data_IF_281737046515
#
_entry.id   IF_281737046515
#
_cell.length_a   1.000
_cell.length_b   1.000
_cell.length_c   1.000
_cell.angle_alpha   90.00
_cell.angle_beta   90.00
_cell.angle_gamma   90.00
#
_symmetry.space_group_name_H-M   'P 1'
#
loop_
_entity.id
_entity.type
_entity.pdbx_description
1 polymer ?
#
# COMPACT_ATOMS: atom_id res chain seq x y z
N UNK A 1 2.30 22.87 -0.24
CA UNK A 1 1.31 22.10 0.43
C UNK A 1 0.51 21.37 0.04
N UNK A 2 -0.10 20.24 -0.12
CA UNK A 2 -1.39 19.61 -0.52
C UNK A 2 -2.09 19.05 0.57
N UNK A 3 -3.45 19.71 0.06
CA UNK A 3 -5.03 19.76 1.17
C UNK A 3 -5.10 17.89 0.31
N UNK A 4 -4.59 18.41 -0.58
CA UNK A 4 -5.35 16.67 -1.48
C UNK A 4 -4.88 15.47 -0.98
N UNK A 5 -3.32 15.79 -0.82
CA UNK A 5 -2.73 14.43 -0.49
C UNK A 5 -3.29 14.49 1.59
N UNK A 6 -3.27 15.25 2.01
CA UNK A 6 -3.82 15.32 3.16
C UNK A 6 -5.08 14.52 3.57
N UNK A 7 -6.05 15.29 2.80
CA UNK A 7 -7.46 14.08 2.70
C UNK A 7 -7.59 12.73 2.36
N UNK A 8 -6.59 12.48 1.32
CA UNK A 8 -6.65 11.31 1.04
C UNK A 8 -5.65 10.57 1.87
N UNK A 9 -4.98 10.72 2.47
CA UNK A 9 -4.45 9.60 3.49
C UNK A 9 -4.95 9.50 5.00
N UNK A 10 -5.96 10.33 4.80
CA UNK A 10 -6.82 10.59 6.42
C UNK A 10 -7.66 9.54 5.68
N UNK A 11 -8.55 9.84 4.82
CA UNK A 11 -9.89 9.26 4.13
C UNK A 11 -9.48 7.49 4.07
N UNK A 12 -8.16 7.19 3.99
CA UNK A 12 -7.36 5.84 3.36
C UNK A 12 -7.42 5.09 4.60
N UNK A 13 -6.35 6.07 5.32
CA UNK A 13 -6.07 5.53 6.83
C UNK A 13 -7.66 4.93 7.64
N UNK A 14 -8.74 5.51 7.16
CA UNK A 14 -9.93 4.88 7.55
C UNK A 14 -10.55 3.82 6.90
N UNK A 15 -10.22 3.36 5.89
CA UNK A 15 -10.76 2.37 5.42
C UNK A 15 -10.93 0.66 6.56
N UNK A 16 -11.44 0.11 6.38
CA UNK A 16 -11.09 -1.48 6.35
C UNK A 16 -12.48 -2.49 5.65
N UNK A 17 -12.34 -4.03 6.15
CA UNK A 17 -12.98 -4.88 5.64
C UNK A 17 -14.52 -4.57 5.68
N UNK A 18 -15.10 -3.61 6.15
CA UNK A 18 -16.58 -3.34 6.10
C UNK A 18 -16.98 -2.01 5.47
N UNK A 19 -16.23 -1.51 4.83
CA UNK A 19 -16.29 -0.12 4.31
C UNK A 19 -15.59 0.27 2.77
N UNK A 20 -14.97 -1.05 2.51
CA UNK A 20 -14.46 -0.93 0.74
C UNK A 20 -15.42 0.04 -0.07
N UNK A 21 -16.59 -0.13 -0.55
CA UNK A 21 -17.39 0.62 -0.92
C UNK A 21 -16.85 2.20 -0.69
N UNK A 22 -16.14 2.80 -0.34
CA UNK A 22 -15.88 4.00 0.54
C UNK A 22 -14.85 4.32 -0.38
N UNK A 23 -14.25 3.02 -1.10
CA UNK A 23 -12.95 2.97 -2.31
C UNK A 23 -13.43 4.12 -3.65
N UNK A 24 -14.81 4.49 -4.08
CA UNK A 24 -15.15 5.32 -5.04
C UNK A 24 -15.34 6.42 -4.35
N UNK A 25 -14.65 7.25 -3.41
CA UNK A 25 -14.58 8.13 -2.96
C UNK A 25 -13.41 9.23 -3.15
N UNK A 26 -12.23 7.93 -3.29
CA UNK A 26 -11.05 8.34 -2.98
C UNK A 26 -10.35 8.05 -4.81
N UNK A 27 -10.63 6.98 -5.28
CA UNK A 27 -10.15 6.80 -6.58
C UNK A 27 -11.50 6.82 -7.67
N UNK A 28 -11.05 7.62 -8.81
CA UNK A 28 -11.76 7.44 -10.25
C UNK A 28 -12.41 5.63 -10.63
N UNK A 29 -13.29 5.74 -11.37
CA UNK A 29 -13.61 4.35 -12.30
C UNK A 29 -12.70 3.84 -13.26
N UNK A 30 -11.60 4.89 -13.87
CA UNK A 30 -10.32 3.96 -14.67
C UNK A 30 -9.46 4.03 -13.56
N UNK A 31 -9.31 3.66 -12.55
CA UNK A 31 -7.73 3.79 -11.66
C UNK A 31 -7.43 2.70 -11.99
N UNK A 32 -5.45 3.14 -12.16
CA UNK A 32 -4.78 2.00 -12.44
C UNK A 32 -3.51 2.13 -11.25
N UNK A 33 -3.56 1.08 -10.87
CA UNK A 33 -3.30 0.89 -9.46
C UNK A 33 -1.82 -0.17 -9.51
N UNK A 34 -0.59 -0.36 -9.41
CA UNK A 34 0.48 -0.60 -9.39
C UNK A 34 1.09 -0.52 -8.15
N UNK A 35 1.71 -2.24 -7.74
CA UNK A 35 2.66 -2.03 -6.68
C UNK A 35 3.94 -3.36 -7.39
N UNK A 36 4.92 -3.30 -6.20
CA UNK A 36 5.95 -4.35 -7.01
C UNK A 36 5.24 -5.83 -7.13
N UNK A 37 3.77 -6.27 -6.52
CA UNK A 37 3.38 -7.69 -6.87
C UNK A 37 2.29 -7.61 -7.51
N UNK A 38 1.84 -6.41 -8.06
CA UNK A 38 0.60 -6.43 -8.84
C UNK A 38 0.13 -5.24 -9.85
N UNK A 39 -0.53 -5.47 -10.63
CA UNK A 39 -1.21 -4.26 -11.44
C UNK A 39 -2.81 -4.86 -11.76
N UNK A 40 -3.36 -3.33 -10.90
CA UNK A 40 -4.85 -3.77 -11.48
C UNK A 40 -5.20 -2.58 -11.71
N UNK A 41 -5.76 -2.69 -12.57
CA UNK A 41 -7.50 -1.81 -13.46
C UNK A 41 -8.77 -1.78 -13.10
N UNK A 42 -9.34 -0.51 -12.83
CA UNK A 42 -10.33 -0.34 -12.58
C UNK A 42 -10.62 -0.26 -11.05
N UNK A 43 -11.97 0.30 -10.70
CA UNK A 43 -12.80 0.09 -9.35
C UNK A 43 -12.87 -1.12 -8.92
N UNK A 44 -13.39 -1.31 -9.77
CA UNK A 44 -14.29 -2.85 -8.96
C UNK A 44 -12.82 -3.76 -8.68
N UNK A 45 -12.02 -4.29 -9.75
CA UNK A 45 -10.55 -5.19 -9.26
C UNK A 45 -9.85 -4.46 -8.22
N UNK A 46 -10.16 -3.28 -8.27
CA UNK A 46 -9.10 -2.55 -6.67
C UNK A 46 -9.88 -2.95 -6.00
N UNK A 47 -11.10 -3.03 -5.67
CA UNK A 47 -12.16 -3.01 -4.58
C UNK A 47 -11.74 -4.45 -3.91
N UNK A 48 -11.68 -5.47 -4.84
CA UNK A 48 -11.72 -6.78 -4.66
C UNK A 48 -10.10 -6.98 -4.03
N UNK A 49 -8.80 -6.35 -4.87
CA UNK A 49 -7.42 -6.56 -4.11
C UNK A 49 -7.93 -5.92 -2.80
N UNK A 50 -8.72 -4.91 -2.55
CA UNK A 50 -7.93 -5.16 -1.22
C UNK A 50 -8.93 -5.35 -0.24
N UNK A 51 -10.25 -6.04 -0.53
CA UNK A 51 -10.56 -7.06 0.09
C UNK A 51 -10.08 -8.39 0.67
N UNK A 52 -9.12 -9.00 -0.95
CA UNK A 52 -8.37 -9.88 -0.24
C UNK A 52 -7.20 -9.64 0.64
N UNK A 53 -7.13 -8.16 0.57
CA UNK A 53 -5.99 -8.12 1.59
C UNK A 53 -5.95 -7.89 2.59
N UNK A 54 -7.46 -6.91 3.10
CA UNK A 54 -7.67 -6.90 4.47
C UNK A 54 -8.50 -8.45 4.97
N UNK A 55 -9.01 -8.90 4.30
CA UNK A 55 -9.39 -10.45 4.65
C UNK A 55 -8.04 -11.23 5.11
N UNK A 56 -6.52 -11.32 4.64
CA UNK A 56 -5.80 -12.39 5.02
C UNK A 56 -4.63 -11.41 6.17
N UNK A 57 -5.11 -10.30 6.54
CA UNK A 57 -4.28 -9.49 7.76
C UNK A 57 -5.05 -9.78 8.53
N UNK A 58 -4.64 -8.88 10.09
CA UNK A 58 -5.47 -8.30 11.27
C UNK A 58 -4.28 -7.30 11.21
N UNK A 59 -4.79 -5.98 12.40
CA UNK A 59 -4.70 -5.21 12.69
C UNK A 59 -3.89 -4.25 11.77
N UNK A 60 -4.06 -4.38 9.82
CA UNK A 60 -3.29 -3.36 9.36
C UNK A 60 -3.79 -1.85 9.26
N UNK A 61 -2.49 -0.82 9.04
CA UNK A 61 -2.73 0.42 9.34
C UNK A 61 -1.95 0.81 8.47
N UNK A 62 -1.95 1.92 8.38
CA UNK A 62 -0.66 3.32 7.64
C UNK A 62 -0.55 4.11 8.28
N UNK A 63 0.49 4.55 8.36
CA UNK A 63 1.07 5.42 9.20
C UNK A 63 1.78 6.44 8.44
N UNK A 64 1.23 7.72 7.81
CA UNK A 64 2.02 8.52 7.11
C UNK A 64 2.27 9.88 7.64
N UNK A 65 3.64 9.75 6.95
CA UNK A 65 4.51 11.04 7.88
C UNK A 65 5.01 11.72 6.52
N UNK A 66 5.09 11.80 5.08
CA UNK A 66 4.93 12.82 4.56
C UNK A 66 3.93 12.84 3.03
N UNK A 67 4.13 14.21 2.97
CA UNK A 67 3.23 14.88 1.94
C UNK A 67 3.58 15.84 0.74
N UNK A 68 4.15 14.90 -0.08
CA UNK A 68 5.26 16.28 -1.22
C UNK A 68 4.27 16.16 -2.48
N UNK A 69 3.88 17.32 -2.60
CA UNK A 69 3.10 17.58 -3.61
C UNK A 69 4.21 18.07 -5.11
N UNK A 70 4.52 17.51 -6.12
CA UNK A 70 5.35 17.89 -6.55
C UNK A 70 5.05 18.73 -7.93
N UNK A 71 4.10 18.51 -7.96
CA UNK A 71 3.04 19.76 -9.45
C UNK A 71 1.05 19.45 -8.67
N UNK A 72 0.91 20.55 -9.68
CA UNK A 72 -0.77 20.64 -9.19
C UNK A 72 -1.19 18.62 -10.50
N UNK A 73 -1.79 18.17 -9.07
CA UNK A 73 -2.41 16.95 -9.79
C UNK A 73 -1.30 15.57 -9.59
N UNK A 74 -0.21 16.17 -8.96
CA UNK A 74 0.91 15.03 -8.29
C UNK A 74 1.73 15.26 -7.25
N UNK A 75 1.75 13.99 -6.65
CA UNK A 75 2.48 14.28 -5.39
C UNK A 75 2.77 12.98 -4.68
N UNK A 76 3.37 12.83 -3.87
CA UNK A 76 4.17 11.57 -3.04
C UNK A 76 3.43 11.02 -1.42
N UNK A 77 2.93 10.23 -1.07
CA UNK A 77 2.76 9.94 -0.08
C UNK A 77 4.01 8.74 1.03
N UNK A 78 4.36 9.03 2.40
CA UNK A 78 5.01 8.46 2.81
C UNK A 78 4.76 7.45 3.60
N UNK A 79 4.96 6.58 3.69
CA UNK A 79 4.11 5.55 5.01
C UNK A 79 4.93 4.54 5.86
N UNK A 80 4.56 3.96 6.56
CA UNK A 80 4.81 2.98 7.38
C UNK A 80 3.76 2.07 7.33
N UNK A 81 3.41 0.89 7.13
CA UNK A 81 2.41 -0.26 6.92
C UNK A 81 2.76 -1.38 8.07
N UNK A 82 1.67 -0.97 9.06
CA UNK A 82 1.98 -2.44 9.72
C UNK A 82 1.08 -3.10 10.10
N UNK A 83 0.90 -4.54 9.79
CA UNK A 83 -0.28 -5.53 10.13
C UNK A 83 0.77 -6.89 10.61
N UNK A 84 -0.38 -7.87 11.37
CA UNK A 84 -0.08 -9.07 11.74
C UNK A 84 -0.31 -9.92 10.25
N UNK A 85 -0.27 -11.21 10.37
CA UNK A 85 -0.28 -12.51 10.00
C UNK A 85 -0.02 -13.71 10.71
N UNK A 86 -0.79 -14.89 10.10
CA UNK A 86 -0.52 -15.83 11.38
C UNK A 86 0.08 -16.58 10.85
N UNK A 87 1.17 -16.81 9.22
CA UNK A 87 1.79 -17.70 9.02
C UNK A 87 3.56 -16.65 8.54
N UNK A 88 3.30 -15.46 9.15
CA UNK A 88 4.43 -14.85 8.46
C UNK A 88 5.17 -13.88 10.41
N UNK A 89 6.21 -14.34 10.25
CA UNK A 89 6.51 -13.79 12.01
C UNK A 89 6.68 -14.09 12.90
N UNK A 90 5.44 -15.55 12.89
CA UNK A 90 5.12 -16.39 14.02
C UNK A 90 3.85 -15.21 14.56
N UNK A 91 3.41 -14.46 13.77
CA UNK A 91 1.74 -13.65 14.20
C UNK A 91 2.43 -12.40 14.80
N UNK A 92 3.42 -11.94 14.63
CA UNK A 92 3.77 -10.55 15.50
C UNK A 92 3.95 -9.71 14.19
N UNK A 93 3.44 -8.21 14.84
CA UNK A 93 3.48 -7.52 13.77
C UNK A 93 4.48 -7.20 12.78
N UNK A 94 4.14 -6.53 11.63
CA UNK A 94 4.95 -6.83 10.32
C UNK A 94 5.10 -5.00 10.34
N UNK A 95 6.03 -4.41 9.62
CA UNK A 95 6.44 -2.90 9.32
C UNK A 95 6.61 -2.75 8.25
N UNK A 96 6.68 -2.14 7.38
CA UNK A 96 6.96 -2.14 5.90
C UNK A 96 6.97 -0.67 5.30
N UNK A 97 7.76 0.08 5.38
CA UNK A 97 8.00 1.13 4.60
C UNK A 97 8.10 1.59 3.70
N UNK A 98 7.28 2.73 2.94
CA UNK A 98 7.34 2.56 1.20
C UNK A 98 6.90 4.39 1.15
N UNK A 99 6.56 4.34 -0.50
CA UNK A 99 6.03 5.28 -0.75
C UNK A 99 4.80 4.97 -1.98
N UNK A 100 3.98 6.47 -2.18
CA UNK A 100 2.55 6.15 -3.09
C UNK A 100 2.95 7.13 -3.91
N UNK A 101 2.99 6.76 -5.19
CA UNK A 101 3.23 8.21 -6.16
C UNK A 101 1.44 8.07 -6.64
N UNK A 102 0.80 9.05 -6.51
CA UNK A 102 -0.32 9.28 -7.07
C UNK A 102 -0.71 10.83 -8.02
N UNK A 103 -1.05 10.19 -8.74
CA UNK A 103 -1.76 11.26 -9.62
C UNK A 103 -3.58 11.02 -9.95
N UNK A 104 -3.97 12.80 -9.86
CA UNK A 104 -5.42 13.21 -9.49
C UNK A 104 -5.90 13.94 -10.20
N UNK A 105 -7.64 14.00 -9.97
CA UNK A 105 -7.86 15.09 -10.82
C UNK A 105 -9.00 15.44 -9.93
N UNK A 106 -10.64 15.29 -9.60
CA UNK A 106 -10.99 15.48 -8.90
C UNK A 106 -10.56 13.88 -7.69
N UNK A 107 -10.42 13.22 -8.42
CA UNK A 107 -9.96 11.60 -7.86
C UNK A 107 -8.87 11.19 -8.22
N UNK A 108 -8.12 10.36 -7.32
CA UNK A 108 -6.66 9.68 -7.87
C UNK A 108 -7.25 8.38 -8.94
N UNK A 109 -6.47 8.66 -10.02
CA UNK A 109 -6.80 7.84 -11.29
C UNK A 109 -5.48 7.05 -11.48
N UNK A 110 -4.46 7.18 -11.00
CA UNK A 110 -2.73 6.93 -11.03
C UNK A 110 -2.57 6.54 -9.32
N UNK A 111 -2.43 5.38 -8.77
CA UNK A 111 -1.62 5.16 -7.73
C UNK A 111 -0.65 3.89 -8.08
N UNK A 112 0.49 4.59 -7.86
CA UNK A 112 2.06 3.30 -7.30
C UNK A 112 2.68 3.24 -6.59
N UNK A 113 2.70 1.76 -5.45
CA UNK A 113 3.32 1.74 -4.37
C UNK A 113 4.54 1.26 -4.77
N UNK A 114 5.54 2.41 -3.94
CA UNK A 114 7.09 1.45 -3.89
C UNK A 114 7.43 0.92 -2.70
N UNK A 115 7.69 -0.22 -2.30
CA UNK A 115 8.27 -0.85 -0.81
C UNK A 115 8.88 -2.38 -1.35
N UNK A 116 9.38 -2.63 -0.31
CA UNK A 116 10.29 -4.08 -0.26
C UNK A 116 9.19 -4.92 -0.05
N UNK A 117 9.18 -5.42 -1.26
CA UNK A 117 8.42 -6.97 -1.70
C UNK A 117 9.24 -8.09 -0.85
N UNK A 118 10.70 -7.73 -0.78
CA UNK A 118 11.12 -9.07 0.08
C UNK A 118 10.78 -9.06 1.86
N UNK A 119 10.70 -7.50 2.40
CA UNK A 119 10.45 -7.74 3.15
C UNK A 119 8.75 -7.86 4.05
N UNK A 120 8.03 -7.00 2.90
CA UNK A 120 6.68 -7.54 3.34
C UNK A 120 6.33 -9.38 3.16
N UNK A 121 6.62 -10.30 1.82
CA UNK A 121 6.22 -11.40 1.98
C UNK A 121 7.30 -12.83 2.79
N UNK A 122 9.17 -12.47 2.18
CA UNK A 122 9.96 -13.35 1.89
C UNK A 122 10.57 -13.69 2.90
N UNK A 123 11.10 -12.24 3.76
CA UNK A 123 11.96 -12.36 4.89
C UNK A 123 11.49 -12.43 5.72
N UNK A 124 10.30 -13.03 5.79
CA UNK A 124 9.67 -13.41 7.04
C UNK A 124 9.64 -15.12 7.32
N UNK A 125 9.98 -15.58 6.10
CA UNK A 125 9.71 -16.95 5.68
C UNK A 125 10.98 -17.95 6.51
N UNK A 126 10.86 -18.66 6.95
CA UNK A 126 12.34 -18.94 7.75
C UNK A 126 13.52 -19.13 6.85
N UNK A 127 13.08 -20.39 5.29
CA UNK A 127 14.42 -20.63 4.54
C UNK A 127 14.03 -19.76 3.60
N UNK A 128 13.07 -19.00 2.95
CA UNK A 128 13.23 -18.57 1.50
C UNK A 128 13.26 -17.12 2.14
N UNK A 129 13.44 -16.41 3.67
CA UNK A 129 13.92 -15.43 4.07
C UNK A 129 15.20 -15.34 3.88
N UNK A 130 16.25 -16.65 4.74
CA UNK A 130 17.47 -16.10 4.68
C UNK A 130 17.76 -16.42 3.38
N UNK A 131 17.26 -16.97 1.76
CA UNK A 131 17.82 -16.73 0.78
C UNK A 131 17.64 -16.06 0.23
N UNK A 132 16.61 -14.95 0.49
CA UNK A 132 16.39 -13.67 -0.08
C UNK A 132 17.55 -12.68 0.42
N UNK A 133 17.54 -12.73 1.82
CA UNK A 133 18.59 -11.49 2.72
C UNK A 133 20.21 -12.02 2.25
N UNK A 134 20.16 -13.50 2.21
CA UNK A 134 21.41 -13.23 1.31
C UNK A 134 21.59 -12.88 -0.14
N UNK A 135 20.37 -13.03 -0.93
CA UNK A 135 20.59 -12.92 -2.45
C UNK A 135 20.93 -10.77 -2.43
N UNK A 136 20.30 -10.42 -1.33
CA UNK A 136 20.41 -8.51 -1.20
C UNK A 136 21.64 -8.51 -0.59
N UNK A 137 22.09 -9.04 -0.12
CA UNK A 137 23.61 -9.04 0.23
C UNK A 137 24.76 -8.53 -0.65
N UNK A 138 24.76 -9.63 -1.68
CA UNK A 138 25.47 -10.12 -2.58
C UNK A 138 25.08 -8.97 -3.50
N UNK A 139 24.08 -8.23 -3.38
CA UNK A 139 23.54 -7.57 -4.71
C UNK A 139 23.76 -6.24 -4.62
N UNK A 140 24.19 -6.13 -3.13
CA UNK A 140 24.29 -4.45 -2.32
C UNK A 140 25.69 -4.29 -2.41
#
# INVERSE_FOLDING_TARGET
>A
MSEFLRSFAREFSGLNKDNLHRLGELYSEDIHFTDPLHEVQGLAQLRDYFSELYANVSDLRFDFHGFDQTREGEGYLRWVMSYRHPRLANGREIRVGGCSHLLWRDKVYRHRDYFDAGALLYEHLPILGRVIAWLKRRMG
#
